data_IF_899446349965
#
_entry.id   IF_899446349965
#
_cell.length_a   1.000
_cell.length_b   1.000
_cell.length_c   1.000
_cell.angle_alpha   90.00
_cell.angle_beta   90.00
_cell.angle_gamma   90.00
#
_symmetry.space_group_name_H-M   'P 1'
#
loop_
_entity.id
_entity.type
_entity.pdbx_description
1 polymer ?
#
# COMPACT_ATOMS: atom_id res chain seq x y z
N UNK A 1 -7.53 1.94 -22.15
CA UNK A 1 -6.62 0.47 -21.30
C UNK A 1 -6.49 1.50 -20.06
N UNK A 2 -5.34 2.30 -20.39
CA UNK A 2 -4.69 2.46 -19.12
C UNK A 2 -5.47 3.36 -17.66
N UNK A 3 -6.42 4.07 -17.62
CA UNK A 3 -7.59 3.93 -16.91
C UNK A 3 -7.83 2.35 -15.85
N UNK A 4 -7.99 1.14 -16.59
CA UNK A 4 -8.31 0.22 -16.04
C UNK A 4 -7.06 -0.55 -15.50
N UNK A 5 -5.50 -0.21 -16.21
CA UNK A 5 -4.78 -0.93 -14.98
C UNK A 5 -4.21 0.41 -14.15
N UNK A 6 -4.65 1.51 -13.50
CA UNK A 6 -4.44 1.79 -12.73
C UNK A 6 -5.41 1.58 -11.50
N UNK A 7 -6.40 1.08 -11.91
CA UNK A 7 -7.17 0.50 -10.57
C UNK A 7 -7.13 -1.34 -10.44
N UNK A 8 -5.91 -1.54 -11.28
CA UNK A 8 -5.21 -2.84 -10.40
C UNK A 8 -4.52 -2.73 -9.34
N UNK A 9 -4.07 -1.87 -8.97
CA UNK A 9 -3.13 -1.30 -7.60
C UNK A 9 -4.49 -1.01 -6.71
N UNK A 10 -5.65 -0.67 -6.78
CA UNK A 10 -6.38 -0.85 -5.33
C UNK A 10 -6.83 -2.25 -5.05
N UNK A 11 -6.84 -3.29 -6.04
CA UNK A 11 -7.26 -4.50 -5.68
C UNK A 11 -6.75 -4.93 -4.41
N UNK A 12 -5.53 -5.30 -4.17
CA UNK A 12 -5.13 -5.61 -2.91
C UNK A 12 -5.40 -4.58 -2.10
N UNK A 13 -5.23 -3.75 -2.25
CA UNK A 13 -5.88 -2.69 -1.06
C UNK A 13 -7.14 -2.84 -0.05
N UNK A 14 -8.02 -2.87 -0.96
CA UNK A 14 -9.53 -3.57 -0.43
C UNK A 14 -9.22 -4.65 -0.42
N UNK A 15 -8.93 -5.60 -0.68
CA UNK A 15 -8.80 -7.12 -0.25
C UNK A 15 -8.13 -7.08 1.20
N UNK A 16 -7.00 -6.11 1.60
CA UNK A 16 -6.63 -5.79 3.10
C UNK A 16 -7.47 -5.14 3.84
N UNK A 17 -8.15 -3.98 3.11
CA UNK A 17 -8.98 -3.40 4.18
C UNK A 17 -10.44 -4.25 4.65
N UNK A 18 -10.87 -5.22 3.59
CA UNK A 18 -11.98 -6.04 3.91
C UNK A 18 -11.53 -7.30 4.88
N UNK A 19 -10.67 -7.42 5.03
CA UNK A 19 -9.52 -8.62 5.62
C UNK A 19 -9.64 -8.46 6.92
N UNK A 20 -8.81 -6.64 7.38
CA UNK A 20 -8.80 -6.22 8.58
C UNK A 20 -10.14 -5.74 9.11
N UNK A 21 -10.90 -5.34 8.19
CA UNK A 21 -12.49 -4.68 8.72
C UNK A 21 -13.45 -6.02 9.63
N UNK A 22 -13.25 -7.06 8.43
CA UNK A 22 -13.64 -8.46 8.80
C UNK A 22 -13.23 -9.50 9.96
N UNK A 23 -12.12 -9.22 9.97
CA UNK A 23 -11.62 -10.98 11.03
C UNK A 23 -10.11 -9.91 12.03
N UNK A 24 -10.13 -8.71 12.07
CA UNK A 24 -9.46 -8.48 13.40
C UNK A 24 -9.82 -7.65 15.03
N UNK A 25 -9.68 -8.05 15.51
CA UNK A 25 -10.27 -7.80 16.84
C UNK A 25 -9.44 -6.34 17.40
N UNK A 26 -9.15 -5.62 16.43
CA UNK A 26 -8.25 -4.51 16.54
C UNK A 26 -7.41 -4.03 17.85
N UNK A 27 -6.34 -5.39 17.94
CA UNK A 27 -5.44 -4.96 18.65
C UNK A 27 -4.05 -4.11 18.38
N UNK A 28 -3.46 -3.18 19.51
CA UNK A 28 -2.43 -2.49 18.58
C UNK A 28 -1.30 -2.59 17.72
N UNK A 29 -0.97 -3.79 17.60
CA UNK A 29 -0.49 -4.62 16.39
C UNK A 29 -1.21 -4.57 15.24
N UNK A 30 -2.94 -4.91 14.95
CA UNK A 30 -3.01 -4.40 13.72
C UNK A 30 -3.21 -3.27 13.65
N UNK A 31 -3.31 -1.82 14.86
CA UNK A 31 -3.12 -0.76 14.36
C UNK A 31 -1.59 -0.22 13.82
N UNK A 32 -0.45 -0.94 14.21
CA UNK A 32 0.69 -0.67 13.50
C UNK A 32 0.95 -1.04 12.38
N UNK A 33 0.10 -2.16 11.94
CA UNK A 33 -0.16 -2.87 10.65
C UNK A 33 -0.75 -1.79 9.78
N UNK A 34 -1.67 -1.10 10.24
CA UNK A 34 -2.46 -0.11 9.35
C UNK A 34 -1.95 1.15 9.28
N UNK A 35 -0.78 1.41 9.72
CA UNK A 35 -0.23 3.00 10.37
C UNK A 35 0.89 2.94 9.28
N UNK A 36 1.60 1.72 9.13
CA UNK A 36 3.03 0.91 8.12
C UNK A 36 2.30 0.72 6.73
N UNK A 37 1.06 0.77 6.55
CA UNK A 37 0.94 0.53 5.40
C UNK A 37 0.68 1.93 4.45
N UNK A 38 0.19 3.31 5.38
CA UNK A 38 -0.23 4.54 4.63
C UNK A 38 1.21 5.40 3.72
N UNK A 39 2.93 4.85 3.93
CA UNK A 39 3.36 5.28 2.84
C UNK A 39 3.04 4.47 1.45
N UNK A 40 2.85 3.34 1.68
CA UNK A 40 1.99 2.52 0.20
C UNK A 40 0.63 2.93 -0.31
N UNK A 41 0.25 3.17 0.72
CA UNK A 41 -1.31 4.28 -0.07
C UNK A 41 -0.81 5.25 -0.77
N UNK A 42 0.00 6.30 -0.21
CA UNK A 42 0.47 7.68 -0.55
C UNK A 42 0.84 7.29 -2.40
N UNK A 43 2.12 6.25 -2.39
CA UNK A 43 2.71 6.26 -3.44
C UNK A 43 1.42 5.36 -4.42
N UNK A 44 0.34 5.05 -4.05
CA UNK A 44 -0.66 4.41 -4.96
C UNK A 44 -1.39 5.62 -5.38
N UNK A 45 -1.87 6.13 -4.66
CA UNK A 45 -2.78 7.17 -5.26
C UNK A 45 -2.01 8.66 -5.75
N UNK A 46 -0.85 9.00 -5.84
CA UNK A 46 0.06 9.58 -6.33
C UNK A 46 0.20 8.79 -7.93
N UNK A 47 0.35 7.40 -8.00
CA UNK A 47 -0.01 7.10 -9.64
C UNK A 47 -1.03 6.92 -10.21
N UNK A 48 -2.41 6.34 -9.54
CA UNK A 48 -3.17 6.92 -9.97
C UNK A 48 -4.00 8.66 -10.45
N UNK A 49 -3.87 9.69 -9.86
CA UNK A 49 -3.75 11.01 -10.07
C UNK A 49 -2.90 11.20 -11.04
N UNK A 50 -1.31 10.60 -11.38
CA UNK A 50 -0.39 10.86 -11.96
C UNK A 50 -1.39 11.13 -13.69
N UNK A 51 -0.98 12.34 -13.88
CA UNK A 51 -1.68 13.01 -15.38
C UNK A 51 -0.27 12.41 -16.26
N UNK A 52 -1.33 12.42 -17.87
CA UNK A 52 -0.15 12.19 -18.47
C UNK A 52 1.00 13.51 -19.35
N UNK A 53 -0.20 14.33 -18.82
CA UNK A 53 0.82 15.70 -18.85
C UNK A 53 2.01 16.45 -17.75
N UNK A 54 2.35 15.15 -17.04
CA UNK A 54 3.43 15.28 -16.11
C UNK A 54 4.75 14.60 -16.65
N UNK A 55 6.30 15.01 -16.19
CA UNK A 55 6.89 14.24 -16.50
C UNK A 55 7.31 12.45 -16.00
N UNK A 56 7.87 11.96 -17.08
CA UNK A 56 8.02 10.39 -17.07
C UNK A 56 8.50 10.40 -15.77
N UNK A 57 9.50 10.88 -15.07
CA UNK A 57 10.45 10.83 -14.30
C UNK A 57 9.73 10.38 -12.85
N UNK A 58 8.81 11.27 -12.92
CA UNK A 58 7.57 11.72 -11.52
C UNK A 58 7.07 10.00 -11.79
N UNK A 59 6.36 9.43 -12.32
CA UNK A 59 5.84 8.22 -12.60
C UNK A 59 7.09 7.21 -12.10
N UNK A 60 7.98 7.14 -12.82
CA UNK A 60 9.24 6.66 -12.21
C UNK A 60 9.57 6.41 -10.80
N UNK A 61 9.66 7.80 -10.31
CA UNK A 61 9.76 7.95 -8.51
C UNK A 61 8.63 7.29 -7.74
N UNK A 62 7.23 7.52 -8.32
CA UNK A 62 6.15 6.86 -7.98
C UNK A 62 6.08 5.26 -7.61
N UNK A 63 6.60 4.82 -8.60
CA UNK A 63 6.92 3.62 -8.64
C UNK A 63 7.84 2.67 -8.01
N UNK A 64 8.88 3.53 -8.38
CA UNK A 64 10.15 3.30 -6.75
C UNK A 64 10.18 3.38 -5.48
N UNK A 65 8.93 4.34 -5.26
CA UNK A 65 8.75 5.00 -3.81
C UNK A 65 7.61 3.23 -3.19
N UNK A 66 6.64 3.26 -4.56
CA UNK A 66 5.62 2.07 -4.00
C UNK A 66 6.30 0.94 -3.75
N UNK A 67 7.78 0.38 -4.54
CA UNK A 67 8.22 -0.54 -4.31
C UNK A 67 8.95 -0.56 -2.75
N UNK A 68 9.74 0.31 -2.50
CA UNK A 68 10.47 0.48 -1.46
C UNK A 68 9.30 0.46 -0.02
N UNK A 69 8.36 1.40 -0.48
CA UNK A 69 7.20 1.19 0.69
C UNK A 69 6.07 0.07 1.08
N UNK A 70 6.69 -0.71 -0.32
CA UNK A 70 5.70 -2.40 0.05
C UNK A 70 7.21 -3.14 0.44
N UNK A 71 8.36 -3.24 0.72
CA UNK A 71 9.49 -4.07 0.87
C UNK A 71 9.23 -3.73 2.54
N UNK A 72 9.04 -2.24 3.18
CA UNK A 72 9.57 -1.83 4.29
C UNK A 72 8.24 -2.14 4.78
N UNK A 73 6.62 -1.91 4.44
CA UNK A 73 5.41 -2.96 5.02
C UNK A 73 5.86 -4.38 5.33
N UNK A 74 5.79 -5.20 4.17
CA UNK A 74 6.37 -6.18 4.39
C UNK A 74 7.42 -6.86 5.71
N UNK A 75 8.50 -6.69 5.35
CA UNK A 75 9.35 -6.46 6.67
C UNK A 75 8.97 -6.14 8.17
N UNK A 76 7.74 -5.17 8.36
CA UNK A 76 6.89 -4.83 9.37
C UNK A 76 5.75 -5.84 10.01
N UNK A 77 5.27 -6.21 9.05
CA UNK A 77 4.44 -7.57 8.81
C UNK A 77 5.10 -8.72 9.48
N UNK A 78 5.82 -8.92 8.98
CA UNK A 78 6.79 -10.37 9.32
C UNK A 78 7.72 -9.77 11.22
N UNK A 79 7.62 -8.71 11.17
CA UNK A 79 7.92 -8.08 12.41
C UNK A 79 6.96 -8.73 13.99
N UNK A 80 5.72 -7.87 13.16
CA UNK A 80 4.64 -7.80 13.92
C UNK A 80 4.33 -9.48 14.03
N UNK A 81 3.91 -10.18 13.17
CA UNK A 81 3.66 -11.56 13.61
C UNK A 81 4.65 -12.49 14.08
N UNK A 82 5.66 -12.00 13.65
CA UNK A 82 6.68 -12.87 14.81
C UNK A 82 6.41 -12.50 16.46
N UNK A 83 6.13 -10.93 17.12
CA UNK A 83 5.69 -10.63 18.14
C UNK A 83 4.71 -11.28 18.64
N UNK A 84 3.44 -11.78 17.58
CA UNK A 84 1.86 -12.46 18.30
C UNK A 84 2.09 -13.76 18.57
N UNK A 85 3.46 -14.57 17.91
CA UNK A 85 3.56 -15.69 18.52
C UNK A 85 4.03 -15.91 19.61
#
# INVERSE_FOLDING_TARGET
MITMSKLLFWIPFIGIILFLSLYTKWNKYDILMLLSSFPSIYFMIQILEYSYTQPVQLFDFYLKGLAFSTIFYSILVFIIIKKKK
#
